data_IF_962798556791
#
_entry.id   IF_962798556791
#
_cell.length_a   1.000
_cell.length_b   1.000
_cell.length_c   1.000
_cell.angle_alpha   90.00
_cell.angle_beta   90.00
_cell.angle_gamma   90.00
#
_symmetry.space_group_name_H-M   'P 1'
#
loop_
_entity.id
_entity.type
_entity.pdbx_description
1 polymer ?
#
# COMPACT_ATOMS: atom_id res chain seq x y z
N UNK A 1 -17.94 4.76 15.95
CA UNK A 1 -18.77 5.01 14.39
C UNK A 1 -18.42 3.20 13.87
N UNK A 2 -19.91 3.74 13.29
CA UNK A 2 -20.26 2.24 12.38
C UNK A 2 -19.80 2.17 10.75
N UNK A 3 -18.53 1.24 10.52
CA UNK A 3 -18.32 1.03 9.24
C UNK A 3 -19.48 0.65 8.41
N UNK A 4 -20.09 1.46 7.52
CA UNK A 4 -20.95 0.75 6.28
C UNK A 4 -20.18 0.38 4.89
N UNK A 5 -20.34 -0.86 4.58
CA UNK A 5 -19.37 -1.42 3.07
C UNK A 5 -20.40 -2.01 2.22
N UNK A 6 -19.93 -1.56 0.97
CA UNK A 6 -20.43 -1.96 0.27
C UNK A 6 -21.20 -3.78 0.40
N UNK A 7 -21.89 -3.83 -0.30
CA UNK A 7 -23.28 -5.10 -0.33
C UNK A 7 -21.83 -6.29 -0.22
N UNK A 8 -21.90 -7.58 0.64
CA UNK A 8 -21.25 -8.38 0.58
C UNK A 8 -19.90 -8.00 1.41
N UNK A 9 -19.24 -6.80 1.58
CA UNK A 9 -18.17 -6.77 2.52
C UNK A 9 -18.44 -6.68 3.33
N UNK A 10 -17.59 -7.22 4.22
CA UNK A 10 -16.99 -7.16 5.77
C UNK A 10 -15.37 -6.69 6.09
N UNK A 11 -14.98 -6.64 7.10
CA UNK A 11 -13.87 -6.66 7.55
C UNK A 11 -13.53 -8.45 7.96
N UNK A 12 -12.25 -8.63 7.57
CA UNK A 12 -11.86 -10.01 7.67
C UNK A 12 -11.80 -10.60 9.08
N UNK A 13 -12.28 -11.74 9.04
CA UNK A 13 -11.78 -12.49 10.78
C UNK A 13 -10.28 -13.21 10.86
N UNK A 14 -9.41 -13.45 12.15
CA UNK A 14 -8.53 -13.97 11.63
C UNK A 14 -8.38 -15.29 11.71
N UNK A 15 -9.23 -15.85 11.92
CA UNK A 15 -9.06 -17.29 11.08
C UNK A 15 -8.96 -17.10 9.57
N UNK A 16 -9.68 -16.35 8.83
CA UNK A 16 -9.75 -16.11 7.65
C UNK A 16 -8.32 -15.32 7.09
N UNK A 17 -7.98 -14.90 7.31
CA UNK A 17 -6.65 -13.67 7.22
C UNK A 17 -5.67 -15.26 7.23
N UNK A 18 -5.55 -15.89 8.34
CA UNK A 18 -4.78 -17.02 8.22
C UNK A 18 -4.97 -18.26 6.67
N UNK A 19 -6.04 -18.68 7.08
CA UNK A 19 -6.77 -19.43 5.86
C UNK A 19 -5.72 -18.53 4.41
N UNK A 20 -6.68 -17.72 4.12
CA UNK A 20 -5.90 -16.58 2.78
C UNK A 20 -3.99 -16.77 2.82
N UNK A 21 -3.77 -16.14 3.51
CA UNK A 21 -2.14 -16.13 3.66
C UNK A 21 -1.79 -17.57 3.70
N UNK A 22 -1.97 -18.71 4.36
CA UNK A 22 -1.79 -20.28 4.06
C UNK A 22 -1.87 -20.76 2.64
N UNK A 23 -2.93 -20.72 2.14
CA UNK A 23 -3.84 -21.17 0.94
C UNK A 23 -4.17 -20.88 -0.38
N UNK A 24 -3.79 -19.44 -0.02
CA UNK A 24 -4.27 -18.14 -1.51
C UNK A 24 -3.52 -17.02 -1.88
N UNK A 25 -2.64 -16.60 -0.79
CA UNK A 25 -2.12 -16.13 -1.05
C UNK A 25 -0.48 -15.95 -2.00
N UNK A 26 -0.42 -15.54 -2.86
CA UNK A 26 0.14 -15.98 -4.06
C UNK A 26 1.25 -15.20 -3.76
N UNK A 27 2.80 -16.09 -3.90
CA UNK A 27 3.95 -15.28 -3.42
C UNK A 27 4.73 -14.92 -4.68
N UNK A 28 4.49 -15.90 -6.06
CA UNK A 28 4.88 -16.16 -6.81
C UNK A 28 4.40 -14.49 -7.40
N UNK A 29 3.16 -14.51 -7.51
CA UNK A 29 2.54 -13.29 -8.20
C UNK A 29 3.23 -11.87 -7.65
N UNK A 30 3.52 -12.05 -5.89
CA UNK A 30 4.31 -10.51 -5.54
C UNK A 30 5.62 -10.77 -5.96
N UNK A 31 6.28 -11.91 -6.33
CA UNK A 31 7.77 -12.05 -6.46
C UNK A 31 7.54 -11.52 -7.95
N UNK A 32 6.98 -12.01 -9.12
CA UNK A 32 6.82 -11.01 -10.52
C UNK A 32 6.71 -9.67 -10.08
N UNK A 33 5.92 -9.35 -9.47
CA UNK A 33 5.37 -8.21 -9.32
C UNK A 33 6.82 -7.06 -9.13
N UNK A 34 7.18 -7.80 -7.72
CA UNK A 34 8.73 -7.59 -7.60
C UNK A 34 9.68 -7.57 -7.98
N UNK A 35 10.13 -8.63 -9.30
CA UNK A 35 10.85 -9.34 -10.19
C UNK A 35 12.22 -7.98 -10.40
N UNK A 36 11.76 -7.01 -10.50
CA UNK A 36 12.78 -5.74 -10.32
C UNK A 36 13.60 -5.06 -9.70
N UNK A 37 13.35 -5.89 -8.39
CA UNK A 37 13.94 -5.20 -7.21
C UNK A 37 14.71 -6.45 -6.64
N UNK A 38 15.61 -5.69 -5.70
CA UNK A 38 16.34 -7.08 -4.57
C UNK A 38 15.24 -7.19 -3.09
N UNK A 39 14.89 -8.17 -3.19
CA UNK A 39 13.77 -8.14 -1.76
C UNK A 39 14.47 -8.05 -0.18
N UNK A 40 15.65 -8.77 -0.63
CA UNK A 40 16.56 -8.40 1.06
C UNK A 40 16.62 -7.04 1.04
N UNK A 41 17.27 -6.12 0.29
CA UNK A 41 16.88 -4.55 0.31
C UNK A 41 15.49 -3.80 0.24
N UNK A 42 14.62 -4.57 0.36
CA UNK A 42 13.44 -4.10 0.62
C UNK A 42 12.77 -3.84 1.91
N UNK A 43 11.68 -2.89 2.39
CA UNK A 43 11.52 -2.69 3.50
C UNK A 43 10.03 -3.22 3.30
N UNK A 44 9.35 -3.87 4.02
CA UNK A 44 8.08 -3.99 4.16
C UNK A 44 7.03 -4.15 5.59
N UNK A 45 5.88 -3.51 5.42
CA UNK A 45 5.52 -2.78 6.82
C UNK A 45 3.89 -3.96 6.87
N UNK A 46 3.19 -4.18 8.38
CA UNK A 46 2.46 -4.33 8.78
C UNK A 46 1.52 -3.78 9.61
N UNK A 47 0.19 -3.92 9.03
CA UNK A 47 -0.81 -3.25 10.39
C UNK A 47 -1.57 -3.96 11.08
N UNK A 48 -1.24 -3.92 12.58
CA UNK A 48 -2.05 -4.62 13.43
C UNK A 48 -2.98 -4.32 14.34
N UNK A 49 -4.40 -4.43 13.89
CA UNK A 49 -5.55 -4.12 14.80
C UNK A 49 -5.84 -2.65 14.79
N UNK A 50 -5.60 -2.12 13.63
CA UNK A 50 -5.84 -0.46 13.19
C UNK A 50 -7.27 -0.43 13.25
N UNK A 51 -7.55 1.14 13.73
CA UNK A 51 -9.73 1.30 13.32
C UNK A 51 -10.47 -0.01 14.42
N UNK A 52 -9.96 -1.39 14.52
CA UNK A 52 -10.85 -2.08 15.10
C UNK A 52 -9.94 -3.37 15.78
N UNK A 53 -10.32 -4.02 17.25
CA UNK A 53 -9.50 -4.63 18.26
C UNK A 53 -9.69 -6.30 17.48
N UNK A 54 -9.43 -6.35 16.22
CA UNK A 54 -9.40 -7.39 15.42
C UNK A 54 -7.49 -7.80 15.33
N UNK A 55 -6.87 -8.46 15.85
CA UNK A 55 -5.52 -8.91 16.34
C UNK A 55 -5.67 -9.92 16.98
N UNK A 56 -4.03 -10.96 17.20
CA UNK A 56 -4.11 -11.88 18.01
C UNK A 56 -3.66 -11.15 19.29
N UNK A 57 -4.08 -11.58 20.67
CA UNK A 57 -3.87 -10.81 21.83
C UNK A 57 -2.56 -10.30 22.36
N UNK A 58 -1.46 -10.99 21.73
CA UNK A 58 -0.39 -10.73 22.71
C UNK A 58 0.23 -9.64 21.86
N UNK A 59 -0.40 -9.10 20.83
CA UNK A 59 -0.23 -7.69 20.22
C UNK A 59 -0.36 -7.09 20.70
N UNK A 60 -1.46 -6.57 21.65
CA UNK A 60 -2.37 -5.74 21.92
C UNK A 60 -1.10 -4.32 21.90
N UNK A 61 0.21 -4.38 22.61
CA UNK A 61 0.94 -3.51 22.55
C UNK A 61 1.20 -2.84 21.27
N UNK A 62 1.13 -3.49 20.02
CA UNK A 62 1.55 -3.28 18.90
C UNK A 62 0.36 -2.65 18.13
N UNK A 63 -1.06 -2.54 18.76
CA UNK A 63 -2.41 -2.48 18.43
C UNK A 63 -2.20 -0.94 17.80
N UNK A 64 -2.92 -0.35 16.33
CA UNK A 64 -2.80 0.66 15.48
C UNK A 64 -1.45 1.22 15.52
N UNK A 65 -0.21 0.34 15.29
CA UNK A 65 0.80 0.70 15.07
C UNK A 65 1.18 0.39 13.59
N UNK A 66 2.24 0.94 12.89
CA UNK A 66 2.45 0.34 11.31
C UNK A 66 4.00 -0.42 11.69
N UNK A 67 4.23 -1.44 12.18
CA UNK A 67 5.18 -2.53 12.22
C UNK A 67 6.47 -2.73 11.05
N UNK A 68 7.40 -2.19 11.00
CA UNK A 68 7.88 -2.43 10.07
C UNK A 68 9.11 -3.47 9.70
N UNK A 69 9.36 -4.29 9.09
CA UNK A 69 10.12 -5.37 8.83
C UNK A 69 10.88 -5.00 7.66
N UNK A 70 12.03 -5.40 8.34
CA UNK A 70 13.61 -4.64 7.81
C UNK A 70 14.51 -6.29 7.68
N UNK A 71 13.97 -6.90 8.85
CA UNK A 71 15.18 -8.78 9.20
C UNK A 71 14.06 -9.62 7.98
N UNK A 72 14.48 -9.72 7.14
CA UNK A 72 14.00 -10.97 6.44
C UNK A 72 15.07 -10.57 4.94
N UNK A 73 15.41 -11.89 4.63
CA UNK A 73 15.87 -12.24 3.01
C UNK A 73 15.30 -12.46 1.95
N UNK A 74 14.27 -13.00 2.19
CA UNK A 74 13.08 -13.30 1.07
C UNK A 74 11.78 -13.28 1.14
N UNK A 75 10.86 -13.30 0.37
CA UNK A 75 9.49 -13.35 0.25
C UNK A 75 8.67 -14.32 1.72
N UNK A 76 9.52 -15.61 1.67
CA UNK A 76 9.20 -16.38 2.92
C UNK A 76 9.46 -16.06 4.08
N UNK A 77 10.32 -15.07 3.95
CA UNK A 77 10.75 -13.82 5.62
C UNK A 77 9.59 -13.53 5.71
N UNK A 78 9.39 -12.78 5.09
CA UNK A 78 7.95 -11.99 4.43
C UNK A 78 7.00 -12.59 5.07
N UNK A 79 6.37 -13.93 4.83
CA UNK A 79 5.75 -14.40 4.62
C UNK A 79 5.35 -15.06 6.57
N UNK A 80 6.50 -15.53 6.42
CA UNK A 80 6.39 -15.73 8.26
C UNK A 80 6.38 -14.57 9.19
N UNK A 81 6.32 -13.50 8.87
CA UNK A 81 5.89 -12.00 9.95
C UNK A 81 4.53 -11.86 9.45
N UNK A 82 3.98 -12.06 8.35
CA UNK A 82 2.54 -11.68 8.20
C UNK A 82 1.59 -13.11 8.68
N UNK A 83 2.02 -14.24 8.95
CA UNK A 83 1.47 -15.58 9.24
C UNK A 83 1.73 -15.01 11.13
N UNK A 84 2.73 -14.65 11.20
CA UNK A 84 2.94 -13.93 12.93
C UNK A 84 2.18 -12.99 13.25
N UNK A 85 1.83 -12.09 12.51
CA UNK A 85 0.85 -11.29 13.33
C UNK A 85 -0.99 -11.02 12.74
N UNK A 86 -0.42 -12.28 11.74
CA UNK A 86 -1.94 -11.78 10.96
C UNK A 86 -2.65 -10.39 10.41
N UNK A 87 -2.03 -9.70 10.09
CA UNK A 87 -2.35 -8.86 9.80
C UNK A 87 -3.76 -8.02 8.57
N UNK A 88 -4.00 -6.57 9.09
CA UNK A 88 -4.95 -6.01 8.44
C UNK A 88 -4.55 -5.82 7.24
N UNK A 89 -3.63 -5.55 6.85
CA UNK A 89 -2.95 -4.91 5.39
C UNK A 89 -0.94 -5.03 5.48
N UNK A 90 -0.71 -5.73 4.02
CA UNK A 90 0.52 -5.75 4.11
C UNK A 90 1.15 -4.52 3.07
N UNK A 91 2.07 -3.88 3.41
CA UNK A 91 2.80 -2.93 2.24
C UNK A 91 4.10 -2.98 2.11
N UNK A 92 4.34 -2.62 0.56
CA UNK A 92 6.11 -2.85 1.00
C UNK A 92 6.53 -1.05 0.49
N UNK A 93 8.13 -0.99 0.94
CA UNK A 93 8.27 0.91 0.31
C UNK A 93 8.50 1.05 -1.01
N UNK A 94 8.63 1.91 -1.56
CA UNK A 94 8.63 2.14 -3.35
C UNK A 94 10.29 2.80 -3.47
N UNK A 95 10.32 3.02 -2.42
CA UNK A 95 11.91 3.67 -1.57
C UNK A 95 12.79 2.09 -2.71
N UNK A 96 14.49 2.40 -2.82
CA UNK A 96 15.15 1.69 -3.15
C UNK A 96 16.14 2.10 -2.33
N UNK A 97 17.07 0.88 -1.99
CA UNK A 97 18.47 1.12 -0.87
C UNK A 97 19.10 0.53 -1.83
N UNK A 98 20.70 0.84 -1.78
CA UNK A 98 21.74 -0.14 -1.65
C UNK A 98 21.55 -1.07 -1.03
N UNK A 99 21.56 -1.07 0.13
CA UNK A 99 21.82 -2.09 1.28
C UNK A 99 21.21 -1.88 2.39
N UNK A 100 19.75 -2.26 2.82
CA UNK A 100 19.04 -2.05 4.08
C UNK A 100 19.45 -2.11 5.25
N UNK A 101 20.37 -3.10 5.33
CA UNK A 101 21.26 -3.18 6.83
C UNK A 101 21.80 -1.13 7.19
N UNK A 102 22.34 -0.48 5.80
CA UNK A 102 22.65 0.75 6.05
C UNK A 102 21.71 2.07 6.84
N UNK A 103 20.67 0.91 6.18
CA UNK A 103 19.13 2.05 7.08
C UNK A 103 19.10 2.22 8.77
N UNK A 104 19.29 1.08 9.24
CA UNK A 104 19.68 0.55 10.98
C UNK A 104 19.88 2.48 11.47
N UNK A 105 20.87 3.03 11.31
CA UNK A 105 21.17 4.28 11.94
C UNK A 105 21.35 5.20 10.80
N UNK A 106 20.46 5.86 9.72
CA UNK A 106 20.54 6.17 9.18
C UNK A 106 19.93 7.90 9.62
N UNK A 107 20.28 9.06 8.92
CA UNK A 107 19.73 10.28 8.86
C UNK A 107 18.44 9.94 8.67
N UNK A 108 17.61 11.21 9.03
CA UNK A 108 16.14 11.55 9.30
C UNK A 108 15.67 12.12 7.69
N UNK A 109 16.99 12.59 6.87
CA UNK A 109 16.68 13.11 5.86
C UNK A 109 17.40 11.88 4.63
N UNK A 110 16.74 10.47 4.52
CA UNK A 110 17.34 9.60 3.67
C UNK A 110 17.12 9.80 2.15
N UNK A 111 16.91 11.20 2.13
CA UNK A 111 16.01 11.67 0.01
C UNK A 111 17.64 11.86 -0.64
N UNK A 112 18.56 12.26 0.56
CA UNK A 112 19.90 13.25 0.29
C UNK A 112 21.22 12.17 0.44
N UNK A 113 20.58 10.54 1.38
CA UNK A 113 21.75 9.49 1.65
C UNK A 113 22.53 9.01 0.18
N UNK A 114 23.48 8.56 1.02
CA UNK A 114 24.36 7.41 -0.03
C UNK A 114 23.48 6.24 -0.78
N UNK A 115 22.66 5.77 0.46
CA UNK A 115 21.95 4.42 0.18
C UNK A 115 20.67 4.78 -0.31
N UNK A 116 20.58 5.72 -0.85
CA UNK A 116 19.23 5.55 -1.69
C UNK A 116 19.17 5.98 -2.68
N UNK A 117 19.05 5.07 -3.38
CA UNK A 117 18.75 4.88 -5.33
C UNK A 117 17.71 5.90 -5.66
N UNK A 118 16.58 5.99 -5.28
CA UNK A 118 15.55 6.95 -5.96
C UNK A 118 13.97 5.98 -5.44
N UNK A 119 12.99 6.17 -5.73
CA UNK A 119 11.74 6.00 -5.45
C UNK A 119 10.78 5.57 -6.58
N UNK A 120 10.14 4.53 -6.31
CA UNK A 120 9.06 3.95 -7.76
C UNK A 120 8.15 5.44 -7.90
N UNK A 121 7.92 5.89 -8.56
CA UNK A 121 6.85 6.73 -9.03
C UNK A 121 5.33 5.91 -9.19
N UNK A 122 4.41 5.84 -8.27
CA UNK A 122 3.02 5.74 -7.81
C UNK A 122 2.56 7.10 -7.91
N UNK A 123 0.82 6.78 -8.25
CA UNK A 123 -0.64 7.46 -7.96
C UNK A 123 -1.20 6.59 -7.14
N UNK A 124 -2.21 7.09 -6.08
CA UNK A 124 -3.22 6.92 -5.33
C UNK A 124 -3.87 7.40 -5.75
N UNK A 125 -5.26 7.04 -6.36
CA UNK A 125 -6.58 7.15 -6.81
C UNK A 125 -7.57 7.03 -5.77
N UNK A 126 -7.85 7.63 -4.81
CA UNK A 126 -8.90 7.20 -3.48
C UNK A 126 -10.41 7.74 -3.63
N UNK A 127 -11.30 7.48 -3.70
CA UNK A 127 -12.63 7.63 -3.95
C UNK A 127 -13.09 8.77 -3.04
N UNK A 128 -12.63 8.72 -1.88
CA UNK A 128 -12.98 9.77 -0.93
C UNK A 128 -12.44 11.32 -1.35
N UNK A 129 -11.56 11.15 -2.38
CA UNK A 129 -10.94 12.70 -2.70
C UNK A 129 -11.57 13.34 -4.07
N UNK A 130 -12.54 12.12 -4.83
CA UNK A 130 -13.30 13.08 -5.91
C UNK A 130 -14.30 13.55 -5.52
N UNK A 131 -14.95 14.71 -6.14
CA UNK A 131 -16.20 15.48 -5.59
C UNK A 131 -17.01 15.13 -6.24
N UNK A 132 -18.31 14.87 -5.66
CA UNK A 132 -19.89 13.92 -5.58
C UNK A 132 -20.77 14.77 -5.61
N UNK A 133 -21.84 14.63 -6.66
CA UNK A 133 -22.86 15.21 -6.17
C UNK A 133 -24.10 15.24 -4.82
N UNK A 134 -23.51 13.89 -4.55
CA UNK A 134 -24.40 14.08 -2.90
C UNK A 134 -23.43 14.08 -1.42
N UNK A 135 -22.12 14.12 -2.16
CA UNK A 135 -21.22 13.70 -0.84
C UNK A 135 -20.42 15.53 -0.71
N UNK A 136 -20.28 16.33 -2.21
CA UNK A 136 -20.03 17.30 -2.22
C UNK A 136 -18.68 17.54 -2.37
N UNK A 137 -17.41 18.66 -2.43
CA UNK A 137 -16.09 18.36 -2.67
C UNK A 137 -15.09 17.67 -1.31
N UNK A 138 -14.13 17.75 -1.78
CA UNK A 138 -12.80 17.23 -0.60
C UNK A 138 -13.06 18.38 0.47
N UNK A 139 -13.16 19.84 0.13
CA UNK A 139 -12.98 20.72 1.14
C UNK A 139 -14.34 20.01 2.02
N UNK A 140 -15.60 20.38 1.44
CA UNK A 140 -16.63 20.01 2.35
C UNK A 140 -16.89 18.74 2.96
N UNK A 141 -15.98 17.54 2.62
CA UNK A 141 -15.67 16.36 3.29
C UNK A 141 -15.03 16.51 4.87
N UNK A 142 -13.75 17.07 4.28
CA UNK A 142 -12.83 17.87 5.35
C UNK A 142 -13.74 18.51 6.48
N UNK A 143 -14.12 19.35 6.05
CA UNK A 143 -14.98 20.24 6.90
C UNK A 143 -16.00 19.10 8.21
N UNK A 144 -16.75 18.30 7.35
CA UNK A 144 -17.39 17.53 8.20
C UNK A 144 -16.86 16.10 8.71
N UNK A 145 -15.48 15.88 8.76
CA UNK A 145 -14.35 15.40 9.13
C UNK A 145 -15.00 13.95 8.56
N UNK A 146 -15.78 13.78 7.45
CA UNK A 146 -16.33 12.59 6.58
C UNK A 146 -15.12 12.51 5.22
N UNK A 147 -13.55 11.65 5.55
CA UNK A 147 -12.68 11.80 4.54
C UNK A 147 -12.53 10.31 4.27
N UNK A 148 -13.53 9.23 4.94
CA UNK A 148 -12.80 7.95 4.45
C UNK A 148 -14.19 7.57 3.98
N UNK A 149 -15.14 8.12 3.73
CA UNK A 149 -16.43 7.15 3.27
C UNK A 149 -16.67 8.00 1.50
N UNK A 150 -17.28 6.75 1.19
CA UNK A 150 -17.35 7.41 -0.52
C UNK A 150 -18.25 6.46 -1.17
N UNK A 151 -19.27 6.85 -1.83
CA UNK A 151 -20.18 6.09 -2.63
C UNK A 151 -19.68 5.49 -4.07
N UNK A 152 -20.72 4.48 -4.74
CA UNK A 152 -19.82 3.83 -6.17
C UNK A 152 -19.80 4.97 -7.52
N UNK A 153 -20.45 6.31 -7.55
CA UNK A 153 -20.49 7.01 -7.85
C UNK A 153 -18.74 8.17 -7.63
N UNK A 154 -18.75 7.89 -7.18
CA UNK A 154 -16.98 8.30 -6.47
C UNK A 154 -16.24 7.63 -7.11
N UNK A 155 -16.38 6.37 -7.04
CA UNK A 155 -15.56 4.76 -6.88
C UNK A 155 -15.28 4.99 -9.04
N UNK A 156 -16.86 4.76 -9.37
CA UNK A 156 -16.69 4.88 -10.61
C UNK A 156 -16.13 6.02 -11.84
N UNK A 157 -15.73 7.17 -10.80
CA UNK A 157 -15.25 8.57 -11.33
C UNK A 157 -13.32 7.91 -11.21
N UNK A 158 -13.72 7.65 -9.45
CA UNK A 158 -11.91 7.15 -10.45
C UNK A 158 -11.47 6.18 -10.45
N UNK A 159 -12.30 5.15 -10.95
CA UNK A 159 -11.74 3.99 -12.19
C UNK A 159 -11.94 4.64 -13.52
N UNK A 160 -12.51 5.54 -13.59
CA UNK A 160 -12.17 6.67 -14.98
C UNK A 160 -10.93 7.29 -15.27
N UNK A 161 -10.91 7.62 -14.18
CA UNK A 161 -9.59 8.88 -14.01
C UNK A 161 -8.52 7.88 -14.30
N UNK A 162 -8.30 6.41 -13.17
CA UNK A 162 -7.30 5.45 -13.12
C UNK A 162 -6.91 5.57 -14.43
N UNK A 163 -8.19 4.66 -15.53
CA UNK A 163 -7.96 4.61 -16.88
C UNK A 163 -6.55 5.51 -17.47
N UNK A 164 -7.89 7.13 -17.74
CA UNK A 164 -7.66 8.05 -18.36
C UNK A 164 -5.46 8.77 -18.06
N UNK A 165 -5.50 8.30 -16.64
CA UNK A 165 -3.80 8.39 -16.28
C UNK A 165 -2.85 8.01 -16.65
N UNK A 166 -3.46 6.47 -16.76
CA UNK A 166 -2.98 5.06 -16.88
C UNK A 166 -2.43 5.37 -18.63
N UNK A 167 -3.54 5.50 -20.00
CA UNK A 167 -3.15 6.14 -20.75
C UNK A 167 -2.32 7.38 -21.05
N UNK A 168 -2.29 8.27 -19.82
CA UNK A 168 -1.16 9.33 -20.07
C UNK A 168 0.19 8.61 -19.91
N UNK A 169 0.24 8.16 -18.96
CA UNK A 169 1.42 7.55 -18.23
C UNK A 169 2.30 6.69 -19.76
N UNK A 170 1.47 6.21 -19.98
CA UNK A 170 2.01 4.76 -21.36
C UNK A 170 2.10 5.59 -22.29
N UNK A 171 2.35 6.96 -22.64
CA UNK A 171 2.97 7.94 -23.59
C UNK A 171 4.26 7.94 -23.60
N UNK A 172 5.03 7.84 -22.10
CA UNK A 172 5.70 8.12 -21.63
C UNK A 172 6.85 6.87 -21.09
N UNK A 173 5.89 5.86 -20.36
CA UNK A 173 6.42 4.61 -19.77
C UNK A 173 6.57 3.85 -20.52
N UNK A 174 7.37 2.39 -20.22
CA UNK A 174 6.57 1.46 -21.11
C UNK A 174 6.21 -0.10 -19.66
N UNK A 175 6.78 0.28 -18.33
CA UNK A 175 6.76 -0.36 -17.59
C UNK A 175 5.46 -0.02 -16.61
N UNK A 176 4.20 0.20 -16.52
CA UNK A 176 3.03 0.55 -15.89
C UNK A 176 2.26 -0.38 -14.71
N UNK A 177 2.15 -0.68 -13.87
CA UNK A 177 1.32 -1.59 -13.01
C UNK A 177 0.13 -0.77 -12.42
N UNK A 178 -1.30 -1.48 -12.56
CA UNK A 178 -2.48 -0.83 -11.87
C UNK A 178 -2.96 -1.94 -11.15
N UNK A 179 -2.90 -1.51 -9.51
CA UNK A 179 -3.44 -1.91 -8.41
C UNK A 179 -5.28 -1.70 -8.15
N UNK A 180 -5.77 -2.51 -7.38
CA UNK A 180 -6.60 -2.49 -6.67
C UNK A 180 -6.60 -2.40 -5.10
N UNK A 181 -6.69 -0.98 -5.13
CA UNK A 181 -6.18 -1.34 -3.20
C UNK A 181 -6.99 -1.81 -2.20
N UNK A 182 -8.19 -2.12 -2.88
CA UNK A 182 -9.23 -2.47 -1.58
C UNK A 182 -10.43 -1.41 -2.20
N UNK A 183 -10.20 -0.16 -1.99
CA UNK A 183 -11.37 0.90 -2.10
C UNK A 183 -11.20 1.55 -3.41
N UNK A 184 -9.74 1.94 -4.08
CA UNK A 184 -9.02 3.17 -4.71
C UNK A 184 -8.49 2.10 -5.77
N UNK A 185 -7.11 2.92 -6.61
CA UNK A 185 -6.40 1.98 -7.46
C UNK A 185 -5.36 3.42 -7.15
N UNK A 186 -3.98 1.77 -6.79
CA UNK A 186 -2.79 2.93 -7.11
C UNK A 186 -2.12 2.38 -8.93
N UNK A 187 -1.86 3.41 -9.23
CA UNK A 187 -0.86 3.31 -10.72
C UNK A 187 1.12 3.15 -10.34
N UNK A 188 1.48 2.56 -10.70
CA UNK A 188 2.72 1.95 -10.57
C UNK A 188 3.82 1.92 -11.60
N UNK A 189 4.60 2.75 -11.63
CA UNK A 189 5.38 2.84 -12.54
C UNK A 189 6.99 2.24 -12.77
N UNK A 190 7.12 1.45 -13.04
CA UNK A 190 8.05 0.67 -12.61
C UNK A 190 10.03 1.03 -13.81
N UNK A 191 9.91 1.97 -14.68
CA UNK A 191 10.91 2.49 -15.75
C UNK A 191 11.98 3.05 -14.96
N UNK A 192 13.17 2.94 -14.95
CA UNK A 192 14.50 2.96 -14.38
C UNK A 192 14.44 4.59 -14.21
N UNK A 193 14.23 5.48 -15.44
CA UNK A 193 13.77 6.87 -15.26
C UNK A 193 12.81 7.82 -14.78
N UNK A 194 11.59 6.59 -14.33
CA UNK A 194 10.81 7.29 -13.37
C UNK A 194 11.45 7.23 -11.81
N UNK A 195 12.48 6.12 -11.28
CA UNK A 195 13.22 6.26 -10.35
C UNK A 195 13.98 7.39 -9.93
N UNK A 196 14.43 7.50 -10.84
CA UNK A 196 15.65 8.50 -10.66
C UNK A 196 15.05 10.34 -10.97
N UNK A 197 13.59 10.69 -10.37
CA UNK A 197 12.69 11.51 -10.42
C UNK A 197 12.86 12.18 -9.20
N UNK A 198 13.39 13.78 -9.14
CA UNK A 198 13.67 14.11 -7.90
C UNK A 198 12.26 15.09 -7.18
N UNK A 199 12.19 15.54 -6.39
CA UNK A 199 11.35 16.45 -5.96
C UNK A 199 11.61 18.08 -6.37
N UNK A 200 11.90 18.38 -7.57
CA UNK A 200 12.21 20.01 -7.82
C UNK A 200 10.98 20.16 -8.71
#
# INVERSE_FOLDING_TARGET
MQYRFPRGMRISKLEEREKFYRNEFDLGKVGDWLSWKEIKNMTFAVVVGRKKSIFLPEFYEKKDKVLIITDHMDLNGVLGYILYYLPEGVYYDRNLYRDLSLCENCSKDCWNCDNFLGQELAFDLDPENVQCPYHGSLEEKVARKDTVNFCMIEFKKVRKNTARLYEELRQEYKKIGVVFSGRGFHIHVFDVRAIGLSLE
#
